data_IF_063277964812
#
_entry.id   IF_063277964812
#
_cell.length_a   1.000
_cell.length_b   1.000
_cell.length_c   1.000
_cell.angle_alpha   90.00
_cell.angle_beta   90.00
_cell.angle_gamma   90.00
#
_symmetry.space_group_name_H-M   'P 1'
#
loop_
_entity.id
_entity.type
_entity.pdbx_description
1 polymer ?
#
# COMPACT_ATOMS: atom_id res chain seq x y z
N UNK A 1 28.05 4.10 2.11
CA UNK A 1 26.99 5.05 2.28
C UNK A 1 25.74 4.37 1.24
N UNK A 2 24.83 4.35 2.99
CA UNK A 2 23.55 3.53 3.28
C UNK A 2 22.51 4.74 2.48
N UNK A 3 22.57 4.20 0.98
CA UNK A 3 21.38 5.17 0.25
C UNK A 3 20.06 4.65 0.76
N UNK A 4 19.21 5.34 1.66
CA UNK A 4 17.91 5.44 1.93
C UNK A 4 17.36 5.63 0.75
N UNK A 5 16.70 4.68 -0.32
CA UNK A 5 16.17 4.84 -1.25
C UNK A 5 14.77 5.36 -0.36
N UNK A 6 14.45 6.66 0.05
CA UNK A 6 13.19 7.31 0.06
C UNK A 6 12.79 7.10 -1.36
N UNK A 7 12.08 6.23 -1.81
CA UNK A 7 11.77 6.11 -3.51
C UNK A 7 10.27 7.03 -3.04
N UNK A 8 9.92 7.53 -3.86
CA UNK A 8 8.69 8.53 -3.89
C UNK A 8 7.46 7.81 -3.11
N UNK A 9 6.88 7.94 -1.96
CA UNK A 9 5.88 7.34 -1.34
C UNK A 9 4.52 6.89 -2.56
N UNK A 10 4.58 7.76 -3.54
CA UNK A 10 4.33 7.11 -5.17
C UNK A 10 4.06 6.55 -5.23
N UNK A 11 5.85 5.76 -5.98
CA UNK A 11 6.04 4.80 -6.75
C UNK A 11 6.21 3.31 -5.78
N UNK A 12 6.38 3.61 -3.99
CA UNK A 12 6.15 2.72 -3.66
C UNK A 12 4.69 1.95 -3.38
N UNK A 13 3.72 3.07 -3.27
CA UNK A 13 2.36 2.74 -3.94
C UNK A 13 1.81 2.20 -5.20
N UNK A 14 2.47 2.37 -6.19
CA UNK A 14 2.26 2.11 -7.36
C UNK A 14 2.52 0.67 -7.04
N UNK A 15 3.87 0.30 -6.94
CA UNK A 15 4.38 -0.71 -6.95
C UNK A 15 3.79 -1.99 -6.07
N UNK A 16 3.48 -1.66 -5.00
CA UNK A 16 2.90 -2.55 -3.58
C UNK A 16 1.20 -2.60 -3.80
N UNK A 17 0.84 -1.28 -4.27
CA UNK A 17 -1.27 -1.23 -4.61
C UNK A 17 -1.52 -1.10 -6.01
N UNK A 18 -0.80 -0.56 -6.77
CA UNK A 18 -0.82 -0.16 -7.94
C UNK A 18 -1.68 0.65 -8.01
N UNK A 19 -2.01 1.48 -6.91
CA UNK A 19 -2.54 2.65 -6.78
C UNK A 19 -1.78 3.91 -6.37
N UNK A 20 -2.18 5.10 -6.33
CA UNK A 20 -1.19 5.85 -5.32
C UNK A 20 -2.49 6.69 -4.56
N UNK A 21 -2.59 7.00 -3.03
CA UNK A 21 -3.17 8.02 -2.84
C UNK A 21 -2.76 9.34 -3.04
N UNK A 22 -3.94 10.36 -3.08
CA UNK A 22 -3.16 11.70 -3.23
C UNK A 22 -2.30 12.47 -1.73
N UNK A 23 -2.98 11.89 -0.89
CA UNK A 23 -2.30 11.97 0.36
C UNK A 23 -1.61 11.20 0.85
N UNK A 24 -0.07 11.91 1.88
CA UNK A 24 0.36 10.72 2.66
C UNK A 24 0.49 11.52 4.10
N UNK A 25 -0.49 10.68 5.44
CA UNK A 25 0.28 11.47 6.43
C UNK A 25 1.62 10.98 7.07
N UNK A 26 2.66 11.48 6.97
CA UNK A 26 3.54 10.62 7.62
C UNK A 26 4.31 9.15 7.54
N UNK A 27 3.95 9.29 6.45
CA UNK A 27 4.29 8.06 5.43
C UNK A 27 3.40 7.16 6.22
N UNK A 28 1.80 7.36 6.33
CA UNK A 28 0.97 6.57 6.30
C UNK A 28 -0.07 6.54 5.47
N UNK A 29 -1.22 6.04 5.39
CA UNK A 29 -2.35 5.48 3.99
C UNK A 29 -3.67 6.19 4.74
N UNK A 30 -4.20 6.95 4.62
CA UNK A 30 -5.52 6.78 5.15
C UNK A 30 -6.33 5.74 5.09
N UNK A 31 -7.34 5.23 6.11
CA UNK A 31 -7.53 4.01 6.50
C UNK A 31 -8.55 3.87 5.25
N UNK A 32 -9.17 5.31 5.45
CA UNK A 32 -10.56 5.43 4.83
C UNK A 32 -10.37 5.18 2.95
N UNK A 33 -9.10 5.55 2.69
CA UNK A 33 -8.86 5.64 1.17
C UNK A 33 -8.67 4.31 1.30
N UNK A 34 -7.76 2.93 2.05
CA UNK A 34 -7.87 1.83 1.86
C UNK A 34 -8.97 1.16 1.61
N UNK A 35 -9.61 1.98 2.37
CA UNK A 35 -11.29 0.78 2.59
C UNK A 35 -12.12 0.89 1.04
N UNK A 36 -12.05 2.73 0.68
CA UNK A 36 -12.66 3.00 -0.82
C UNK A 36 -12.34 2.07 -1.85
N UNK A 37 -10.52 1.89 -1.99
CA UNK A 37 -10.13 1.40 -3.14
C UNK A 37 -9.69 -0.30 -3.29
N UNK A 38 -10.39 -0.67 -1.84
CA UNK A 38 -9.47 -2.12 -1.67
C UNK A 38 -10.62 -2.48 -0.62
N UNK A 39 -12.11 -2.59 -1.36
CA UNK A 39 -13.41 -2.81 -0.64
C UNK A 39 -13.98 -4.16 -0.59
N UNK A 40 -13.47 -4.83 -2.10
CA UNK A 40 -14.00 -5.85 -2.43
C UNK A 40 -13.02 -6.95 -2.86
N UNK A 41 -13.28 -7.65 -2.94
CA UNK A 41 -12.15 -8.94 -2.80
C UNK A 41 -13.30 -9.48 -3.92
N UNK A 42 -12.85 -9.57 -4.96
CA UNK A 42 -13.33 -10.99 -6.49
C UNK A 42 -12.74 -12.03 -5.78
N UNK A 43 -13.24 -12.96 -5.72
CA UNK A 43 -12.90 -14.86 -5.95
C UNK A 43 -11.88 -15.06 -7.02
N UNK A 44 -12.23 -14.52 -8.18
CA UNK A 44 -11.42 -14.07 -8.99
C UNK A 44 -10.25 -13.52 -9.26
N UNK A 45 -9.83 -12.60 -8.08
CA UNK A 45 -8.79 -12.07 -8.00
C UNK A 45 -7.12 -13.07 -8.93
N UNK A 46 -6.64 -11.87 -9.68
CA UNK A 46 -5.10 -12.48 -10.13
C UNK A 46 -4.29 -12.72 -9.24
N UNK A 47 -3.14 -13.31 -9.39
CA UNK A 47 -2.22 -13.18 -8.54
C UNK A 47 -1.76 -11.96 -8.01
N UNK A 48 -1.38 -10.74 -8.44
CA UNK A 48 -0.83 -9.40 -8.44
C UNK A 48 -1.95 -8.53 -7.47
N UNK A 49 -3.04 -8.79 -7.97
CA UNK A 49 -4.19 -8.50 -7.49
C UNK A 49 -4.22 -8.71 -5.63
N UNK A 50 -4.16 -10.11 -5.62
CA UNK A 50 -4.08 -11.19 -4.30
C UNK A 50 -3.19 -10.36 -3.42
N UNK A 51 -2.05 -10.30 -3.40
CA UNK A 51 -0.74 -9.65 -3.21
C UNK A 51 -1.08 -8.32 -2.75
N UNK A 52 -1.63 -7.48 -3.90
CA UNK A 52 -1.74 -6.17 -3.26
C UNK A 52 -2.91 -6.36 -2.29
N UNK A 53 -4.18 -6.94 -2.04
CA UNK A 53 -4.86 -6.77 -1.15
C UNK A 53 -4.41 -6.93 0.23
N UNK A 54 -3.09 -8.22 0.16
CA UNK A 54 -2.84 -8.92 1.62
C UNK A 54 -1.50 -7.71 1.89
N UNK A 55 -1.52 -6.95 1.03
CA UNK A 55 -0.60 -5.83 1.68
C UNK A 55 -1.36 -4.92 2.39
N UNK A 56 -2.45 -4.29 1.84
CA UNK A 56 -3.44 -3.57 2.24
C UNK A 56 -4.00 -4.02 3.12
N UNK A 57 -4.55 -5.37 3.75
CA UNK A 57 -5.20 -5.65 4.74
C UNK A 57 -3.97 -5.87 6.46
N UNK A 58 -2.37 -6.06 5.88
CA UNK A 58 -1.77 -5.76 6.85
C UNK A 58 -2.03 -4.19 7.25
N UNK A 59 -1.66 -3.31 5.98
CA UNK A 59 -1.61 -1.64 6.42
C UNK A 59 -3.02 -1.75 6.91
N UNK A 60 -4.38 -2.07 7.02
CA UNK A 60 -5.20 -1.64 8.10
C UNK A 60 -4.60 -1.92 9.16
N UNK A 61 -4.44 -3.11 9.35
CA UNK A 61 -3.96 -3.93 10.68
C UNK A 61 -3.39 -2.85 11.40
N UNK A 62 -2.52 -2.14 10.68
CA UNK A 62 -1.25 -1.41 11.65
C UNK A 62 -1.70 -0.02 11.38
N UNK A 63 -2.67 0.48 11.61
CA UNK A 63 -3.24 1.44 11.02
C UNK A 63 -2.55 2.28 9.59
N UNK A 64 -3.11 1.80 8.43
CA UNK A 64 -2.40 2.59 7.58
C UNK A 64 -0.61 2.72 7.41
N UNK A 65 0.13 2.66 8.21
CA UNK A 65 1.96 1.87 8.15
C UNK A 65 2.09 1.74 6.67
N UNK A 66 2.84 2.81 5.75
CA UNK A 66 3.76 1.84 4.84
C UNK A 66 4.80 1.51 5.19
N UNK A 67 5.11 0.02 5.19
CA UNK A 67 6.54 -0.39 5.46
C UNK A 67 7.23 -1.12 4.61
N UNK A 68 8.00 0.17 3.44
CA UNK A 68 8.81 -0.78 2.69
C UNK A 68 9.68 -1.66 3.16
N UNK A 69 9.58 -2.90 2.89
CA UNK A 69 10.48 -3.82 3.20
C UNK A 69 12.02 -3.46 2.69
N UNK A 70 12.67 -3.68 3.81
CA UNK A 70 14.05 -3.36 4.02
C UNK A 70 14.96 -3.83 3.55
N UNK A 71 15.43 -3.40 2.16
CA UNK A 71 16.74 -4.01 1.27
C UNK A 71 17.85 -3.67 2.47
#
# INVERSE_FOLDING_TARGET
MGSVVVGNWSDICEELLGKVPLKFFGGRIELKWLEDNFKDLDENLNPLEREQYTQVYIMRLTGGVLMPDKA
#
